data_IF_174670250522
#
_entry.id   IF_174670250522
#
_cell.length_a   1.000
_cell.length_b   1.000
_cell.length_c   1.000
_cell.angle_alpha   90.00
_cell.angle_beta   90.00
_cell.angle_gamma   90.00
#
_symmetry.space_group_name_H-M   'P 1'
#
loop_
_entity.id
_entity.type
_entity.pdbx_description
1 polymer ?
#
# COMPACT_ATOMS: atom_id res chain seq x y z
N UNK A 1 17.88 -15.17 -6.61
CA UNK A 1 16.53 -15.91 -6.82
C UNK A 1 15.88 -15.15 -7.84
N UNK A 2 15.56 -15.04 -8.99
CA UNK A 2 14.49 -15.01 -9.40
C UNK A 2 13.29 -15.53 -9.92
N UNK A 3 11.91 -14.85 -9.57
CA UNK A 3 11.12 -15.84 -9.71
C UNK A 3 9.26 -14.41 -9.36
N UNK A 4 8.46 -15.78 -9.62
CA UNK A 4 7.03 -15.19 -9.58
C UNK A 4 6.46 -16.14 -10.44
N UNK A 5 5.49 -14.89 -11.29
CA UNK A 5 4.42 -15.52 -11.77
C UNK A 5 4.34 -15.12 -13.50
N UNK A 6 3.56 -15.80 -14.21
CA UNK A 6 4.07 -15.72 -15.58
C UNK A 6 2.39 -15.59 -15.96
N UNK A 7 2.16 -15.79 -17.20
CA UNK A 7 1.31 -15.49 -18.26
C UNK A 7 0.40 -16.87 -17.62
N UNK A 8 0.57 -18.16 -17.55
CA UNK A 8 0.03 -19.08 -17.33
C UNK A 8 -0.61 -19.47 -16.02
N UNK A 9 0.35 -18.77 -15.16
CA UNK A 9 -0.33 -18.63 -13.43
C UNK A 9 -1.25 -17.17 -13.05
N UNK A 10 -0.90 -15.94 -14.20
CA UNK A 10 -1.27 -14.65 -13.24
C UNK A 10 -1.98 -14.41 -14.87
N UNK A 11 -3.31 -14.15 -14.97
CA UNK A 11 -3.47 -13.67 -16.51
C UNK A 11 -5.30 -12.74 -16.39
N UNK A 12 -5.65 -12.09 -16.72
CA UNK A 12 -7.20 -11.59 -16.71
C UNK A 12 -8.09 -12.56 -17.21
N UNK A 13 -8.63 -12.67 -16.07
CA UNK A 13 -10.21 -13.20 -16.44
C UNK A 13 -10.11 -14.73 -15.77
N UNK A 14 -8.74 -14.77 -14.98
CA UNK A 14 -8.48 -16.18 -13.97
C UNK A 14 -7.68 -16.08 -13.15
N UNK A 15 -8.85 -16.18 -11.66
CA UNK A 15 -8.57 -16.29 -10.52
C UNK A 15 -7.31 -16.92 -10.31
N UNK A 16 -6.73 -16.86 -9.29
CA UNK A 16 -5.74 -17.21 -8.66
C UNK A 16 -6.10 -17.79 -7.20
N UNK A 17 -6.14 -19.62 -7.18
CA UNK A 17 -7.02 -20.15 -5.73
C UNK A 17 -6.38 -19.95 -4.51
N UNK A 18 -5.10 -19.52 -4.88
CA UNK A 18 -4.47 -18.75 -3.18
C UNK A 18 -3.26 -17.76 -3.74
N UNK A 19 -2.37 -17.50 -2.80
CA UNK A 19 -1.50 -16.05 -2.63
C UNK A 19 0.47 -17.15 -3.01
N UNK A 20 -0.21 -18.53 -2.84
CA UNK A 20 0.94 -19.11 -3.25
C UNK A 20 2.37 -19.24 -4.49
N UNK A 21 3.22 -19.10 -4.44
CA UNK A 21 4.06 -19.40 -5.42
C UNK A 21 3.91 -20.07 -6.42
N UNK A 22 3.51 -20.28 -7.68
CA UNK A 22 3.58 -21.57 -8.66
C UNK A 22 5.16 -22.62 -8.64
N UNK A 23 4.73 -23.53 -9.16
CA UNK A 23 5.91 -24.40 -9.62
C UNK A 23 6.91 -24.51 -8.18
N UNK A 24 6.05 -24.88 -6.89
CA UNK A 24 7.14 -25.07 -5.93
C UNK A 24 8.58 -24.19 -5.67
N UNK A 25 8.09 -22.70 -6.32
CA UNK A 25 9.05 -22.02 -5.81
C UNK A 25 9.32 -21.28 -4.60
N UNK A 26 8.13 -21.20 -3.40
CA UNK A 26 8.42 -21.40 -2.38
C UNK A 26 8.88 -22.63 -1.30
N UNK A 27 8.95 -23.72 -1.54
CA UNK A 27 10.10 -24.74 -1.51
C UNK A 27 11.10 -24.56 -1.92
N UNK A 28 11.57 -24.40 -3.04
CA UNK A 28 12.95 -23.88 -3.69
C UNK A 28 13.61 -22.56 -3.02
N UNK A 29 12.82 -21.44 -2.85
CA UNK A 29 13.15 -20.28 -2.03
C UNK A 29 13.78 -20.78 -0.50
N UNK A 30 13.17 -21.68 0.19
CA UNK A 30 13.56 -21.93 1.41
C UNK A 30 14.50 -22.77 1.62
N UNK A 31 14.75 -24.04 0.45
CA UNK A 31 15.75 -24.74 0.41
C UNK A 31 17.47 -23.79 0.35
N UNK A 32 17.00 -23.09 -0.63
CA UNK A 32 18.23 -22.05 -1.02
C UNK A 32 18.60 -21.12 -0.13
N UNK A 33 17.60 -20.92 0.93
CA UNK A 33 18.02 -19.44 2.20
C UNK A 33 18.69 -20.61 3.03
N UNK A 34 18.67 -22.10 3.22
CA UNK A 34 19.42 -22.91 4.04
C UNK A 34 21.00 -23.32 3.75
N UNK A 35 21.03 -22.68 2.19
CA UNK A 35 22.60 -22.55 1.99
C UNK A 35 23.04 -21.64 1.69
N UNK A 36 22.56 -20.24 1.10
CA UNK A 36 22.81 -18.83 1.17
C UNK A 36 21.84 -18.07 1.87
N UNK A 37 21.66 -17.40 2.80
CA UNK A 37 21.37 -16.60 3.54
C UNK A 37 21.21 -15.71 3.17
N UNK A 38 22.73 -14.92 2.50
CA UNK A 38 22.67 -13.57 1.80
C UNK A 38 21.87 -13.35 0.69
N UNK A 39 20.83 -14.62 0.53
CA UNK A 39 20.40 -14.75 -1.00
C UNK A 39 19.25 -13.32 -1.41
N UNK A 40 19.31 -12.69 -2.03
CA UNK A 40 18.24 -11.59 -2.66
C UNK A 40 17.17 -12.34 -3.33
N UNK A 41 16.04 -12.02 -3.26
CA UNK A 41 14.52 -12.65 -3.50
C UNK A 41 13.78 -11.64 -4.39
N UNK A 42 13.79 -11.70 -5.86
CA UNK A 42 13.71 -10.77 -6.64
C UNK A 42 11.86 -11.50 -7.05
N UNK A 43 11.57 -10.76 -7.13
CA UNK A 43 9.99 -10.88 -7.17
C UNK A 43 9.37 -10.45 -8.31
N UNK A 44 8.52 -11.04 -9.06
CA UNK A 44 7.54 -10.33 -10.28
C UNK A 44 6.36 -11.21 -9.88
N UNK A 45 5.45 -10.16 -9.34
CA UNK A 45 4.10 -10.48 -9.17
C UNK A 45 3.24 -9.09 -9.46
N UNK A 46 2.28 -9.40 -9.96
CA UNK A 46 1.42 -8.17 -9.52
C UNK A 46 0.41 -7.75 -8.97
N UNK A 47 0.14 -9.01 -7.82
CA UNK A 47 -0.62 -9.10 -6.91
C UNK A 47 0.03 -9.83 -5.80
N UNK A 48 -0.49 -9.42 -4.53
CA UNK A 48 0.02 -10.04 -3.00
C UNK A 48 0.65 -11.90 -3.38
N UNK A 49 1.48 -12.03 -2.47
CA UNK A 49 2.28 -13.35 -2.47
C UNK A 49 1.90 -13.53 -1.03
N UNK A 50 1.76 -14.96 -0.48
CA UNK A 50 2.18 -15.51 0.43
C UNK A 50 3.54 -15.68 0.86
N UNK A 51 4.15 -15.22 1.11
CA UNK A 51 5.84 -15.42 1.45
C UNK A 51 5.62 -15.97 3.43
N UNK A 52 5.21 -16.50 3.79
CA UNK A 52 5.08 -17.10 5.04
C UNK A 52 6.12 -18.35 5.27
N UNK A 53 6.14 -18.77 4.33
CA UNK A 53 6.79 -20.41 4.39
C UNK A 53 8.66 -19.73 4.55
N UNK A 54 9.09 -18.71 3.94
CA UNK A 54 10.53 -18.31 3.79
C UNK A 54 10.80 -16.88 4.71
N UNK A 55 9.58 -16.15 4.68
CA UNK A 55 9.91 -14.72 5.13
C UNK A 55 10.83 -14.24 6.33
N UNK A 56 11.00 -14.71 7.00
CA UNK A 56 11.89 -14.80 8.60
C UNK A 56 13.17 -15.15 8.12
N UNK A 57 13.65 -15.87 7.32
CA UNK A 57 15.02 -16.33 6.77
C UNK A 57 15.00 -15.17 5.67
N UNK A 58 14.58 -14.51 4.87
CA UNK A 58 15.07 -13.47 3.83
C UNK A 58 15.35 -12.36 4.02
N UNK A 59 16.88 -12.03 3.98
CA UNK A 59 17.07 -11.03 3.94
C UNK A 59 16.97 -9.36 3.14
N UNK A 60 16.64 -10.16 2.19
CA UNK A 60 16.70 -9.15 0.70
C UNK A 60 15.18 -9.56 -0.08
N UNK A 61 14.44 -8.42 -0.03
CA UNK A 61 13.86 -8.81 -1.43
C UNK A 61 13.70 -7.46 -2.21
N UNK A 62 12.98 -7.68 -3.44
CA UNK A 62 12.84 -6.95 -4.24
C UNK A 62 11.59 -7.27 -5.22
N UNK A 63 10.74 -6.30 -5.33
CA UNK A 63 9.70 -6.72 -5.98
C UNK A 63 9.36 -5.72 -6.99
N UNK A 64 9.58 -6.13 -8.39
CA UNK A 64 9.47 -5.58 -9.17
C UNK A 64 8.08 -5.51 -10.03
N UNK A 65 6.49 -5.87 -9.55
CA UNK A 65 5.89 -6.47 -10.93
C UNK A 65 5.77 -7.00 -11.91
N UNK A 66 5.32 -6.20 -12.74
CA UNK A 66 5.73 -6.45 -14.30
C UNK A 66 6.79 -5.17 -14.85
N UNK A 67 8.14 -5.08 -14.50
CA UNK A 67 8.55 -3.87 -14.98
C UNK A 67 8.92 -3.50 -16.45
N UNK A 68 8.23 -4.42 -17.43
CA UNK A 68 8.07 -4.63 -18.72
C UNK A 68 9.83 -4.65 -19.40
N UNK A 69 9.96 -4.61 -20.80
CA UNK A 69 11.38 -4.56 -21.37
C UNK A 69 12.59 -3.84 -20.99
N UNK A 70 12.49 -2.98 -20.33
CA UNK A 70 13.79 -2.65 -19.85
C UNK A 70 14.06 -3.07 -18.27
N UNK A 71 13.40 -4.12 -17.91
CA UNK A 71 13.01 -4.29 -16.12
C UNK A 71 14.75 -4.98 -15.73
N UNK A 72 15.31 -6.03 -16.73
CA UNK A 72 16.37 -6.61 -16.26
C UNK A 72 17.31 -5.46 -16.28
N UNK A 73 17.51 -5.09 -17.15
CA UNK A 73 18.53 -3.35 -16.74
C UNK A 73 18.36 -2.42 -15.43
N UNK A 74 16.93 -2.30 -15.29
CA UNK A 74 16.88 -1.84 -13.74
C UNK A 74 17.12 -2.25 -12.34
N UNK A 75 16.81 -3.83 -12.61
CA UNK A 75 17.11 -4.49 -12.07
C UNK A 75 18.95 -4.66 -11.08
N UNK A 76 19.32 -5.02 -12.70
CA UNK A 76 20.77 -4.59 -12.64
C UNK A 76 21.41 -3.14 -11.35
N UNK A 77 21.21 -2.16 -11.96
CA UNK A 77 21.33 -1.06 -11.68
C UNK A 77 20.90 -0.56 -10.46
N UNK A 78 20.01 -1.55 -9.76
CA UNK A 78 19.62 -1.55 -8.28
C UNK A 78 20.19 -2.41 -7.42
N UNK A 79 20.34 -4.01 -8.17
CA UNK A 79 21.32 -4.73 -7.37
C UNK A 79 22.95 -4.43 -7.53
N UNK A 80 23.31 -3.51 -8.38
CA UNK A 80 24.99 -3.20 -8.03
C UNK A 80 24.65 -1.65 -7.81
N UNK A 81 24.06 -1.14 -6.92
CA UNK A 81 23.81 -0.07 -5.99
C UNK A 81 23.99 1.28 -7.18
N UNK A 82 24.35 1.07 -8.60
CA UNK A 82 23.81 2.33 -9.34
C UNK A 82 22.89 3.21 -9.35
N UNK A 83 21.76 2.50 -9.08
CA UNK A 83 20.08 3.24 -8.69
C UNK A 83 19.96 2.86 -6.85
N UNK A 84 19.68 3.79 -6.55
CA UNK A 84 19.27 3.89 -5.37
C UNK A 84 17.68 3.24 -5.18
N UNK A 85 17.12 2.25 -4.92
CA UNK A 85 15.65 1.81 -5.16
C UNK A 85 14.61 3.09 -4.25
N UNK A 86 13.55 3.72 -4.86
CA UNK A 86 13.01 4.55 -3.95
C UNK A 86 11.20 3.92 -4.33
N UNK A 87 10.85 2.77 -4.59
CA UNK A 87 9.69 2.41 -4.74
C UNK A 87 8.65 1.98 -3.58
N UNK A 88 7.67 2.27 -3.76
CA UNK A 88 6.88 2.04 -2.09
C UNK A 88 5.60 0.78 -2.61
N UNK A 89 5.21 -0.11 -2.08
CA UNK A 89 4.38 -0.92 -2.34
C UNK A 89 2.71 -0.14 -2.65
N UNK A 90 1.91 -0.50 -3.69
CA UNK A 90 0.34 0.20 -3.89
C UNK A 90 -0.40 -0.16 -3.42
N UNK A 91 0.01 -1.42 -2.69
CA UNK A 91 -0.85 -2.57 -1.78
C UNK A 91 -0.61 -3.35 -0.23
N UNK A 92 -1.24 -3.50 0.01
CA UNK A 92 -1.33 -4.20 1.32
C UNK A 92 -0.91 -5.63 0.84
N UNK A 93 0.17 -5.92 1.52
CA UNK A 93 0.47 -7.45 1.54
C UNK A 93 0.21 -7.97 2.84
N UNK A 94 -0.96 -8.80 2.97
CA UNK A 94 -1.80 -10.34 3.88
C UNK A 94 -0.99 -11.28 3.98
N UNK A 95 -0.74 -11.94 5.13
CA UNK A 95 0.22 -12.79 6.07
C UNK A 95 -0.43 -14.15 4.72
N UNK A 96 -1.86 -14.27 4.20
CA UNK A 96 -2.47 -15.29 3.97
C UNK A 96 -3.98 -15.04 3.54
N UNK A 97 -4.39 -15.67 2.53
CA UNK A 97 -5.50 -15.55 1.63
C UNK A 97 -6.85 -15.22 2.75
N UNK A 98 -6.60 -16.12 3.71
CA UNK A 98 -7.97 -15.94 4.68
C UNK A 98 -8.30 -14.59 5.39
N UNK A 99 -7.05 -13.73 5.03
CA UNK A 99 -7.17 -12.36 5.77
C UNK A 99 -7.64 -11.57 4.99
N UNK A 100 -7.90 -11.66 3.54
CA UNK A 100 -8.62 -10.50 2.73
C UNK A 100 -10.03 -10.79 3.09
N UNK A 101 -10.43 -9.29 2.51
CA UNK A 101 -11.93 -8.28 3.15
C UNK A 101 -12.59 -9.94 2.45
N UNK A 102 -12.85 -10.03 0.81
CA UNK A 102 -13.61 -10.77 0.76
C UNK A 102 -14.24 -12.18 1.15
N UNK A 103 -12.28 -13.36 1.32
CA UNK A 103 -12.56 -13.72 1.82
C UNK A 103 -12.85 -13.98 3.21
N UNK A 104 -13.04 -13.35 4.11
CA UNK A 104 -13.63 -13.16 5.63
C UNK A 104 -14.63 -13.00 6.23
N UNK A 105 -15.13 -12.57 4.92
CA UNK A 105 -16.85 -11.90 4.33
C UNK A 105 -17.26 -13.30 3.83
N UNK A 106 -16.78 -13.84 2.91
CA UNK A 106 -16.89 -15.27 2.01
C UNK A 106 -18.05 -14.51 0.95
N UNK A 107 -17.11 -13.30 0.36
CA UNK A 107 -18.16 -12.98 -0.73
C UNK A 107 -17.13 -13.13 -2.22
N UNK A 108 -16.05 -13.76 -2.36
CA UNK A 108 -15.23 -14.31 -3.06
C UNK A 108 -14.93 -16.03 -3.15
N UNK A 109 -14.68 -16.78 -3.61
CA UNK A 109 -15.44 -16.68 -5.43
C UNK A 109 -16.76 -16.22 -6.19
N UNK A 110 -17.46 -15.72 -5.07
CA UNK A 110 -18.67 -15.12 -5.19
C UNK A 110 -20.50 -16.53 -5.38
N UNK A 111 -20.95 -16.37 -4.98
CA UNK A 111 -22.46 -17.11 -5.06
C UNK A 111 -22.63 -17.54 -6.07
N UNK A 112 -23.16 -18.78 -6.53
CA UNK A 112 -24.03 -19.37 -8.07
C UNK A 112 -25.08 -19.21 -7.46
N UNK A 113 -25.45 -18.75 -8.80
CA UNK A 113 -27.06 -17.99 -9.24
C UNK A 113 -28.19 -19.53 -9.33
N UNK A 114 -28.96 -18.96 -8.93
CA UNK A 114 -29.84 -19.91 -9.19
C UNK A 114 -30.79 -19.72 -10.73
N UNK A 115 -31.41 -20.79 -11.29
CA UNK A 115 -31.61 -21.08 -12.60
C UNK A 115 -32.75 -19.55 -13.29
N UNK A 116 -33.19 -18.99 -12.49
CA UNK A 116 -34.19 -17.92 -12.44
C UNK A 116 -33.33 -16.38 -12.40
N UNK A 117 -32.57 -16.17 -11.59
CA UNK A 117 -31.42 -15.42 -11.27
C UNK A 117 -30.37 -15.51 -12.66
N UNK A 118 -30.15 -16.64 -13.71
CA UNK A 118 -29.03 -16.95 -13.75
C UNK A 118 -29.37 -16.35 -15.54
N UNK A 119 -31.17 -16.79 -15.93
CA UNK A 119 -32.01 -16.29 -17.14
C UNK A 119 -32.21 -14.84 -17.28
N UNK A 120 -32.18 -14.41 -16.00
CA UNK A 120 -32.57 -12.87 -16.15
C UNK A 120 -31.23 -11.74 -15.92
N UNK A 121 -29.89 -12.19 -15.10
CA UNK A 121 -28.72 -11.55 -15.33
C UNK A 121 -28.03 -11.90 -16.72
N UNK A 122 -27.90 -13.28 -17.22
CA UNK A 122 -26.98 -13.71 -18.08
C UNK A 122 -25.49 -13.70 -17.20
N UNK A 123 -25.60 -14.13 -16.48
CA UNK A 123 -24.71 -14.28 -15.52
C UNK A 123 -24.70 -15.86 -14.77
N UNK A 124 -23.37 -16.42 -14.32
CA UNK A 124 -23.46 -17.48 -13.80
C UNK A 124 -22.95 -17.34 -12.05
N UNK A 125 -22.30 -16.33 -11.35
CA UNK A 125 -21.73 -16.01 -10.22
C UNK A 125 -22.73 -14.45 -10.15
N UNK A 126 -22.82 -14.17 -8.80
CA UNK A 126 -22.73 -13.14 -8.11
C UNK A 126 -22.03 -13.05 -6.91
N UNK A 127 -21.28 -11.66 -6.63
CA UNK A 127 -20.58 -10.98 -5.97
C UNK A 127 -21.04 -10.05 -5.38
N UNK A 128 -21.03 -10.01 -3.84
CA UNK A 128 -21.80 -8.66 -3.09
C UNK A 128 -20.24 -8.39 -2.37
N UNK A 129 -20.47 -7.13 -2.54
CA UNK A 129 -19.35 -6.55 -2.14
C UNK A 129 -19.23 -5.26 -0.56
N UNK A 130 -19.38 -6.66 0.29
CA UNK A 130 -19.82 -6.14 1.98
C UNK A 130 -18.84 -5.51 2.52
N UNK A 131 -17.56 -5.55 2.06
CA UNK A 131 -16.78 -4.74 2.56
C UNK A 131 -16.40 -3.33 2.64
N UNK A 132 -17.42 -2.69 1.10
CA UNK A 132 -17.88 -1.40 1.08
C UNK A 132 -16.55 -0.87 1.23
N UNK A 133 -16.17 0.68 1.74
CA UNK A 133 -15.07 1.27 1.81
C UNK A 133 -14.07 0.38 2.29
N UNK A 134 -13.94 -0.54 3.28
CA UNK A 134 -13.28 -1.30 3.80
C UNK A 134 -11.76 -1.90 2.51
N UNK A 135 -11.17 -1.78 2.09
CA UNK A 135 -10.53 -2.31 0.99
C UNK A 135 -9.19 -1.98 0.95
N UNK A 136 -8.20 -2.89 0.81
CA UNK A 136 -6.70 -3.00 1.31
C UNK A 136 -6.33 -2.08 2.12
N UNK A 137 -5.50 -1.28 2.28
CA UNK A 137 -4.87 -0.77 4.22
C UNK A 137 -5.97 -0.02 4.86
N UNK A 138 -7.33 0.08 4.54
CA UNK A 138 -7.89 1.17 4.90
C UNK A 138 -9.10 -0.49 5.74
N UNK A 139 -8.91 -1.54 5.27
CA UNK A 139 -9.49 -2.43 6.36
C UNK A 139 -8.56 -3.03 7.14
N UNK A 140 -7.04 -3.53 6.82
CA UNK A 140 -6.05 -4.09 7.96
C UNK A 140 -5.78 -3.01 9.12
N UNK A 141 -6.23 -1.56 8.69
CA UNK A 141 -5.82 -0.31 9.61
C UNK A 141 -7.33 -0.33 10.46
N UNK A 142 -7.75 -0.52 9.81
CA UNK A 142 -9.93 -0.20 10.61
C UNK A 142 -9.42 -1.19 11.57
N UNK A 143 -9.40 -2.75 11.50
CA UNK A 143 -9.03 -3.98 12.25
C UNK A 143 -8.17 -4.45 12.74
N UNK A 144 -6.95 -3.55 12.23
CA UNK A 144 -5.90 -3.98 13.33
C UNK A 144 -5.21 -5.17 12.74
N UNK A 145 -4.98 -5.44 11.92
CA UNK A 145 -4.89 -6.72 11.30
C UNK A 145 -3.31 -6.94 11.00
N UNK A 146 -2.53 -7.99 11.18
CA UNK A 146 -0.93 -7.48 11.43
C UNK A 146 -1.21 -8.15 9.92
N UNK A 147 -0.12 -7.11 8.89
CA UNK A 147 0.08 -7.76 7.46
C UNK A 147 1.46 -8.14 7.38
N UNK A 148 2.02 -8.38 6.57
CA UNK A 148 3.42 -8.82 5.80
C UNK A 148 4.48 -7.55 5.37
N UNK A 149 3.30 -6.83 4.64
CA UNK A 149 3.59 -5.52 4.44
C UNK A 149 2.77 -4.57 4.24
N UNK A 150 2.86 -3.37 4.90
CA UNK A 150 1.30 -2.36 4.78
C UNK A 150 1.69 -1.99 3.57
N UNK A 151 0.86 -1.02 2.52
CA UNK A 151 0.71 0.05 1.77
C UNK A 151 1.18 1.04 2.13
N UNK A 152 2.16 1.45 1.03
CA UNK A 152 3.01 2.11 1.10
C UNK A 152 5.03 2.01 1.84
N UNK A 153 4.84 0.97 1.70
CA UNK A 153 6.21 0.34 2.22
C UNK A 153 7.06 0.26 1.47
N UNK A 154 8.43 0.46 2.16
CA UNK A 154 9.68 0.56 0.77
C UNK A 154 10.84 1.18 1.44
N UNK A 155 12.05 0.10 1.64
CA UNK A 155 12.79 0.45 1.92
C UNK A 155 13.78 1.16 0.63
N UNK A 156 15.43 1.72 1.16
CA UNK A 156 16.40 2.46 0.08
C UNK A 156 17.82 1.93 1.14
N UNK A 157 18.51 2.51 0.15
CA UNK A 157 20.00 2.44 0.81
C UNK A 157 20.71 3.17 1.53
N UNK A 158 19.40 4.36 1.86
CA UNK A 158 19.97 5.84 2.60
C UNK A 158 18.73 6.25 3.79
N UNK A 159 19.00 6.54 4.40
CA UNK A 159 17.97 6.84 5.43
C UNK A 159 17.13 8.17 5.50
N UNK A 160 16.17 8.34 6.33
CA UNK A 160 15.89 9.70 6.29
C UNK A 160 15.29 10.02 7.73
N UNK A 161 15.27 11.38 8.12
CA UNK A 161 14.69 11.81 9.40
C UNK A 161 12.97 12.89 8.86
N UNK A 162 12.24 13.04 9.54
CA UNK A 162 11.18 13.73 9.30
C UNK A 162 11.13 14.70 10.61
N UNK A 163 11.19 15.93 10.29
CA UNK A 163 11.03 16.89 11.24
C UNK A 163 9.84 17.70 11.60
N UNK A 164 9.20 18.95 12.28
CA UNK A 164 8.25 19.26 12.76
C UNK A 164 7.17 19.60 11.83
N UNK A 165 6.16 19.09 11.60
CA UNK A 165 4.88 19.43 10.71
C UNK A 165 4.28 20.63 10.90
N UNK A 166 4.36 21.49 9.92
CA UNK A 166 3.49 22.85 9.93
C UNK A 166 2.52 22.44 9.05
N UNK A 167 0.88 22.88 9.61
CA UNK A 167 0.34 23.43 8.68
C UNK A 167 -0.45 24.90 9.11
N UNK A 168 -1.10 25.49 7.77
CA UNK A 168 -1.18 26.53 7.67
C UNK A 168 -2.56 26.83 7.15
N UNK A 169 -3.60 27.23 7.27
CA UNK A 169 -5.01 28.25 7.06
C UNK A 169 -5.21 29.39 6.26
N UNK A 170 -4.70 29.42 5.30
CA UNK A 170 -4.13 31.04 4.85
C UNK A 170 -6.11 31.98 4.39
N UNK A 171 -7.04 30.57 3.93
CA UNK A 171 -8.07 31.61 3.45
C UNK A 171 -8.97 30.90 3.90
N UNK A 172 -9.27 30.24 5.00
CA UNK A 172 -10.37 29.65 5.61
C UNK A 172 -10.47 28.31 5.21
N UNK A 173 -10.26 27.68 4.52
CA UNK A 173 -11.14 27.03 3.49
C UNK A 173 -9.52 26.05 2.57
N UNK A 174 -8.35 26.43 2.98
CA UNK A 174 -7.47 25.68 2.37
C UNK A 174 -6.47 25.47 3.50
N UNK A 175 -6.02 24.00 3.52
CA UNK A 175 -4.76 23.56 4.10
C UNK A 175 -3.45 23.33 3.62
N UNK A 176 -2.83 24.16 3.57
CA UNK A 176 -0.78 24.25 3.39
C UNK A 176 -0.13 23.67 4.66
N UNK A 177 0.18 22.52 4.63
CA UNK A 177 0.89 21.21 5.04
C UNK A 177 2.10 21.44 4.90
N UNK A 178 3.31 21.23 5.51
CA UNK A 178 4.63 21.06 5.12
C UNK A 178 5.46 20.61 6.43
N UNK A 179 6.41 19.92 5.63
CA UNK A 179 7.10 19.06 6.57
C UNK A 179 8.48 18.99 6.13
N UNK A 180 9.54 19.14 6.68
CA UNK A 180 11.14 18.94 6.19
C UNK A 180 11.42 17.47 6.68
N UNK A 181 12.05 17.20 5.51
CA UNK A 181 12.99 15.99 5.38
C UNK A 181 14.41 15.98 4.94
N UNK A 182 14.67 14.73 5.40
CA UNK A 182 16.34 15.49 5.75
C UNK A 182 17.15 13.31 5.04
N UNK A 183 18.26 13.68 4.30
CA UNK A 183 18.71 12.50 4.16
C UNK A 183 20.07 12.15 5.12
N UNK A 184 19.64 11.37 6.07
CA UNK A 184 20.75 10.65 7.01
C UNK A 184 21.75 10.02 6.61
N UNK A 185 21.41 9.73 5.75
CA UNK A 185 22.33 8.22 5.40
C UNK A 185 23.82 9.34 4.68
N UNK A 186 24.08 8.36 3.77
CA UNK A 186 25.63 8.60 3.10
C UNK A 186 25.90 8.35 1.81
N UNK A 187 24.10 8.29 1.02
CA UNK A 187 24.34 8.08 -0.41
C UNK A 187 22.51 8.58 -0.47
N UNK A 188 23.09 9.18 -1.73
CA UNK A 188 21.77 9.65 -2.34
C UNK A 188 20.69 8.96 -2.67
N UNK A 189 19.61 9.58 -2.30
CA UNK A 189 18.23 9.24 -2.23
C UNK A 189 16.92 9.36 -2.61
N UNK A 190 15.88 8.68 -3.20
CA UNK A 190 14.59 9.70 -2.97
C UNK A 190 13.69 9.25 -1.75
N UNK A 191 12.76 9.74 -0.95
CA UNK A 191 11.88 9.51 -0.31
C UNK A 191 10.44 9.64 -0.75
N UNK A 192 9.65 9.18 -0.40
CA UNK A 192 7.62 9.37 -0.66
C UNK A 192 7.07 9.78 0.28
N UNK A 193 7.18 11.00 0.84
CA UNK A 193 6.40 11.07 1.69
C UNK A 193 4.81 11.19 1.49
N UNK A 194 3.98 10.45 2.18
CA UNK A 194 2.48 10.19 2.35
C UNK A 194 1.90 10.73 3.47
N UNK A 195 0.87 11.70 2.68
CA UNK A 195 -0.34 12.13 3.62
C UNK A 195 -1.53 11.56 3.97
N UNK A 196 -1.94 11.26 5.36
CA UNK A 196 -3.41 10.77 5.40
C UNK A 196 -4.18 11.97 6.33
N UNK A 197 -5.36 11.45 5.81
CA UNK A 197 -6.49 12.31 6.61
C UNK A 197 -7.57 11.84 6.90
N UNK A 198 -7.88 11.42 8.71
CA UNK A 198 -8.80 10.26 9.31
C UNK A 198 -9.60 11.50 10.00
N UNK A 199 -10.61 10.96 9.99
CA UNK A 199 -11.63 11.83 11.40
C UNK A 199 -10.91 11.39 12.49
N UNK A 200 -10.70 12.50 13.41
CA UNK A 200 -9.91 12.43 15.00
C UNK A 200 -11.11 11.30 15.47
N UNK A 201 -12.49 11.46 15.55
CA UNK A 201 -13.14 10.53 16.13
C UNK A 201 -13.97 9.69 14.97
N UNK A 202 -12.86 8.64 14.90
CA UNK A 202 -13.45 7.52 13.82
C UNK A 202 -14.95 6.78 13.89
N UNK A 203 -16.14 7.15 12.88
CA UNK A 203 -16.83 6.44 12.89
C UNK A 203 -16.11 4.93 12.42
N UNK A 204 -17.59 4.18 13.25
CA UNK A 204 -17.37 2.29 12.81
C UNK A 204 -17.45 2.39 11.30
N UNK A 205 -18.36 3.38 10.15
CA UNK A 205 -18.57 3.28 8.78
C UNK A 205 -17.27 3.94 8.04
N UNK A 206 -16.29 4.54 9.04
CA UNK A 206 -14.72 5.27 8.14
C UNK A 206 -14.15 4.92 8.20
N UNK A 207 -12.95 4.91 7.56
CA UNK A 207 -11.45 4.18 7.39
C UNK A 207 -10.83 5.26 8.14
N UNK A 208 -9.67 4.91 9.39
CA UNK A 208 -9.34 5.33 10.28
C UNK A 208 -8.23 6.61 9.90
N UNK A 209 -7.75 6.30 8.19
CA UNK A 209 -7.44 7.41 7.70
C UNK A 209 -7.34 6.99 6.32
N UNK A 210 -7.43 8.07 5.27
CA UNK A 210 -7.26 7.74 3.74
C UNK A 210 -6.10 8.71 3.66
N UNK A 211 -5.32 7.74 2.12
CA UNK A 211 -4.06 9.08 1.70
C UNK A 211 -4.71 9.63 1.03
N UNK A 212 -4.45 10.86 1.25
CA UNK A 212 -5.11 12.48 0.70
C UNK A 212 -3.79 12.96 -0.53
N UNK A 213 -2.51 12.49 -0.28
CA UNK A 213 -1.84 13.15 -0.84
C UNK A 213 0.17 12.35 -1.06
N UNK A 214 0.43 12.57 -1.36
CA UNK A 214 1.83 12.18 -1.71
C UNK A 214 3.30 13.09 -2.51
N UNK A 215 4.10 13.06 -1.92
CA UNK A 215 5.05 13.75 -2.68
C UNK A 215 7.16 13.32 -2.42
N UNK A 216 7.33 13.10 -3.71
CA UNK A 216 8.98 12.55 -3.63
C UNK A 216 9.73 12.84 -3.74
N UNK A 217 10.93 13.11 -2.95
CA UNK A 217 11.71 13.99 -2.49
C UNK A 217 13.05 13.43 -3.06
N UNK A 218 13.90 14.09 -4.00
CA UNK A 218 14.97 13.85 -4.37
C UNK A 218 16.05 14.49 -3.19
N UNK A 219 16.82 13.87 -2.40
CA UNK A 219 17.94 14.19 -1.21
C UNK A 219 19.15 13.73 -1.08
N UNK A 220 20.45 14.46 -1.69
CA UNK A 220 21.37 14.65 -1.16
C UNK A 220 21.90 13.94 -0.10
N UNK A 221 23.29 13.15 0.39
CA UNK A 221 23.35 13.26 2.01
C UNK A 221 23.69 14.51 2.58
N UNK A 222 22.78 14.67 3.45
CA UNK A 222 22.72 15.69 4.83
C UNK A 222 21.78 16.86 4.05
N UNK A 223 21.16 16.36 3.01
CA UNK A 223 20.20 17.69 2.29
C UNK A 223 19.01 17.70 3.02
N UNK A 224 18.17 18.95 3.45
CA UNK A 224 17.19 18.98 3.56
C UNK A 224 16.24 19.27 2.32
N UNK A 225 14.95 18.83 2.17
CA UNK A 225 14.28 19.37 1.53
C UNK A 225 12.31 19.11 2.36
N UNK A 226 11.65 20.18 2.14
CA UNK A 226 10.43 20.19 2.35
C UNK A 226 9.29 19.33 1.38
N UNK A 227 8.19 18.20 2.06
CA UNK A 227 7.36 18.15 1.34
C UNK A 227 5.99 19.06 1.55
N UNK A 228 5.53 19.34 0.54
CA UNK A 228 4.54 20.35 0.99
C UNK A 228 3.06 20.03 -0.15
N UNK A 229 2.02 19.53 0.74
CA UNK A 229 0.80 19.55 0.45
C UNK A 229 -0.28 20.86 0.40
N UNK A 230 -1.24 20.63 -0.26
CA UNK A 230 -2.95 21.52 -0.40
C UNK A 230 -3.78 20.57 0.28
N UNK A 231 -4.64 20.70 1.23
CA UNK A 231 -5.69 20.05 1.33
C UNK A 231 -6.53 20.78 1.38
N UNK A 232 -7.44 20.73 0.44
CA UNK A 232 -8.96 21.30 0.01
C UNK A 232 -9.77 20.63 0.89
N UNK A 233 -11.38 21.33 0.23
CA UNK A 233 -12.30 20.72 0.92
C UNK A 233 -12.35 18.77 0.30
N UNK A 234 -11.95 18.69 -0.71
CA UNK A 234 -12.06 17.51 -1.56
C UNK A 234 -11.65 16.29 -0.11
N UNK A 235 -10.59 16.68 -0.01
CA UNK A 235 -9.79 15.52 1.30
C UNK A 235 -10.22 15.30 2.29
N UNK A 236 -11.37 16.15 2.77
CA UNK A 236 -12.54 16.31 4.04
C UNK A 236 -13.72 15.40 3.78
N UNK A 237 -13.54 15.05 2.14
CA UNK A 237 -15.35 14.63 1.80
C UNK A 237 -14.92 13.02 1.65
N UNK A 238 -16.41 12.71 2.06
CA UNK A 238 -17.08 11.52 2.31
C UNK A 238 -18.13 11.12 1.68
N UNK A 239 -18.40 10.05 1.22
CA UNK A 239 -19.85 9.79 0.03
C UNK A 239 -21.08 9.70 1.18
N UNK A 240 -22.13 10.50 0.94
CA UNK A 240 -23.01 9.89 1.55
C UNK A 240 -24.39 9.06 0.91
N UNK A 241 -24.28 7.95 1.63
CA UNK A 241 -25.04 7.03 0.54
C UNK A 241 -26.62 7.18 1.12
N UNK A 242 -27.10 7.95 1.56
CA UNK A 242 -28.82 8.28 1.86
C UNK A 242 -29.35 9.47 0.93
N UNK A 243 -28.16 10.19 0.68
CA UNK A 243 -28.21 11.75 -0.16
C UNK A 243 -27.72 11.69 -1.23
N UNK A 244 -27.10 10.66 -1.41
CA UNK A 244 -25.96 10.27 -3.15
C UNK A 244 -25.59 11.29 -3.08
N UNK A 245 -24.56 12.00 -2.08
CA UNK A 245 -24.03 13.24 -2.53
C UNK A 245 -22.24 13.02 -1.53
N UNK A 246 -21.22 14.18 -2.08
CA UNK A 246 -20.53 14.19 -1.63
C UNK A 246 -20.16 15.53 -0.62
N UNK A 247 -20.27 14.81 0.76
CA UNK A 247 -20.20 15.95 2.05
C UNK A 247 -18.68 16.40 2.73
N UNK A 248 -18.51 17.08 3.23
CA UNK A 248 -17.81 17.64 3.97
C UNK A 248 -18.50 17.61 5.47
N UNK A 249 -18.15 17.43 6.23
CA UNK A 249 -18.60 16.99 7.94
C UNK A 249 -18.18 18.07 8.37
N UNK A 250 -18.67 19.08 9.08
CA UNK A 250 -17.95 19.76 10.48
C UNK A 250 -17.14 19.13 11.48
N UNK A 251 -15.82 19.13 11.70
CA UNK A 251 -15.49 18.77 12.95
C UNK A 251 -13.97 18.46 12.84
N UNK A 252 -13.22 17.78 13.89
CA UNK A 252 -12.03 17.44 14.22
C UNK A 252 -11.87 16.57 13.22
N UNK A 253 -10.34 16.95 12.69
CA UNK A 253 -9.56 15.78 11.61
C UNK A 253 -7.73 16.06 11.71
N UNK A 254 -7.28 14.40 12.04
CA UNK A 254 -6.24 14.57 11.91
C UNK A 254 -5.04 13.80 10.36
N UNK A 255 -4.74 14.55 10.89
CA UNK A 255 -3.57 14.42 9.28
C UNK A 255 -1.98 13.67 10.05
N UNK A 256 -1.76 12.72 9.09
CA UNK A 256 -0.95 11.55 9.74
C UNK A 256 -0.16 11.91 8.43
N UNK A 257 1.46 12.04 8.24
CA UNK A 257 2.48 12.21 7.63
C UNK A 257 3.45 10.88 7.99
N UNK A 258 3.86 10.78 7.03
CA UNK A 258 4.55 9.49 7.05
C UNK A 258 5.37 8.48 5.98
N UNK A 259 6.25 7.39 6.06
CA UNK A 259 6.77 7.19 5.11
C UNK A 259 5.99 5.73 4.11
N UNK A 260 4.71 5.58 5.29
CA UNK A 260 3.90 4.07 5.10
C UNK A 260 2.56 4.41 5.39
N UNK A 261 1.58 3.65 5.92
CA UNK A 261 0.35 3.84 5.89
C UNK A 261 0.65 3.57 7.30
N UNK A 262 1.75 2.59 7.87
CA UNK A 262 2.26 1.94 9.49
C UNK A 262 3.18 2.48 9.95
N UNK A 263 4.22 3.48 8.98
CA UNK A 263 5.25 4.08 9.61
C UNK A 263 4.64 5.78 9.57
N UNK A 264 4.06 6.09 10.77
CA UNK A 264 3.49 7.39 10.85
C UNK A 264 4.75 8.20 11.70
N UNK A 265 5.54 9.54 11.34
CA UNK A 265 6.25 9.98 11.46
C UNK A 265 6.06 11.39 12.01
N UNK A 266 4.84 12.02 11.78
CA UNK A 266 4.45 13.36 12.32
C UNK A 266 2.67 13.12 11.97
N UNK A 267 2.20 13.62 13.32
CA UNK A 267 0.47 13.99 13.75
C UNK A 267 0.43 14.86 14.02
N UNK A 268 -0.61 15.91 13.48
CA UNK A 268 -1.51 16.91 13.81
C UNK A 268 -3.00 17.17 13.73
N UNK A 269 -4.05 17.99 14.70
CA UNK A 269 -4.97 18.00 14.69
C UNK A 269 -5.64 19.09 13.70
N UNK A 270 -6.60 19.49 13.03
CA UNK A 270 -7.14 20.02 12.59
C UNK A 270 -8.65 19.83 12.64
N UNK A 271 -9.37 21.60 12.51
CA UNK A 271 -11.53 21.89 12.64
C UNK A 271 -11.30 21.89 11.18
N UNK A 272 -12.39 21.60 10.72
CA UNK A 272 -13.34 21.96 9.60
C UNK A 272 -14.66 22.75 10.52
N UNK A 273 -14.92 23.82 9.83
CA UNK A 273 -15.97 24.66 10.33
C UNK A 273 -17.50 24.58 9.29
#
# INVERSE_FOLDING_TARGET
FVGGFNYDTDEEGYDRPDLKLPYHQDELITELLKVNPNMVIVMMAGNPVDMSAWIDDAKSIVWMSYAGMEGGRALGEILFGEVNPSGKLVMTMPKSLDQVPAMVFGDFPGRTLTEEEHERMNAKLTETYREGVFVGYRYYDKYQIPVQFPFGHGLSYTTFSYGDMQVKEPDGQTFKVQIPVTNTGKLAGKETVELYVGETEVSPENPVKELKGFCKLSLAPGETKYAEFELTAEAFRHFDEKTDEWKVVAGSYTIYIGSSVSDIRSVTTITIK
#
